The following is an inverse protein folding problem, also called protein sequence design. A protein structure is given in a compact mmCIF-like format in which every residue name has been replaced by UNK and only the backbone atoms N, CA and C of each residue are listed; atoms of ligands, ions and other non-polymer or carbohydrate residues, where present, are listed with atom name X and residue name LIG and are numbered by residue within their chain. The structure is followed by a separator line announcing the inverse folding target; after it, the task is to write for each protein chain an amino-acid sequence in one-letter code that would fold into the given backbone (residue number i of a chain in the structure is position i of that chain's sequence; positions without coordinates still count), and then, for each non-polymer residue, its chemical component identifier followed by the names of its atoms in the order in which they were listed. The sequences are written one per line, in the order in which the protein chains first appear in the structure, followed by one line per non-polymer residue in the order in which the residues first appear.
data_IF_223343923881
#
_entry.id   IF_223343923881
#
_cell.length_a   1.000
_cell.length_b   1.000
_cell.length_c   1.000
_cell.angle_alpha   90.00
_cell.angle_beta   90.00
_cell.angle_gamma   90.00
#
_symmetry.space_group_name_H-M   'P 1'
#
loop_
_entity.id
_entity.type
_entity.pdbx_description
1 polymer ?
#
# COMPACT_ATOMS: atom_id res chain seq x y z
N UNK A 1 -8.78 -8.36 69.00
CA UNK A 1 -8.54 -8.92 67.83
C UNK A 1 -8.66 -7.82 66.61
N UNK A 2 -7.79 -8.16 65.75
CA UNK A 2 -7.54 -7.14 65.15
C UNK A 2 -7.69 -7.70 63.63
N UNK A 3 -8.91 -7.69 62.69
CA UNK A 3 -8.81 -7.46 61.48
C UNK A 3 -8.06 -7.29 60.45
N UNK A 4 -7.04 -8.11 59.56
CA UNK A 4 -6.74 -7.18 58.61
C UNK A 4 -7.17 -7.39 57.98
N UNK A 5 -7.16 -5.96 57.09
CA UNK A 5 -8.09 -5.60 55.86
C UNK A 5 -6.61 -6.31 54.78
N UNK A 6 -7.56 -7.14 54.01
CA UNK A 6 -6.87 -7.71 52.97
C UNK A 6 -6.89 -6.65 51.77
N UNK A 7 -5.88 -6.31 51.43
CA UNK A 7 -5.54 -5.56 50.26
C UNK A 7 -5.65 -5.99 49.33
N UNK A 8 -6.81 -6.85 48.45
CA UNK A 8 -6.94 -7.00 47.00
C UNK A 8 -6.21 -6.14 46.10
N UNK A 9 -4.86 -6.72 46.04
CA UNK A 9 -3.83 -6.12 45.10
C UNK A 9 -4.93 -6.31 43.50
N UNK A 10 -5.29 -5.44 43.07
CA UNK A 10 -5.95 -5.41 41.52
C UNK A 10 -4.69 -5.21 41.03
N UNK A 11 -4.48 -6.97 40.41
CA UNK A 11 -3.53 -6.52 39.25
C UNK A 11 -4.23 -6.14 38.27
N UNK A 12 -4.43 -5.05 37.55
CA UNK A 12 -4.92 -4.59 36.56
C UNK A 12 -3.92 -4.96 35.27
N UNK A 13 -4.24 -5.57 35.04
CA UNK A 13 -3.07 -6.44 33.36
C UNK A 13 -3.99 -5.43 32.73
N UNK A 14 -3.52 -4.24 32.44
CA UNK A 14 -3.72 -3.84 30.69
C UNK A 14 -3.34 -4.34 30.05
N UNK A 15 -4.40 -5.22 29.47
CA UNK A 15 -4.21 -6.04 28.40
C UNK A 15 -4.26 -4.61 26.98
N UNK A 16 -3.22 -4.36 26.34
CA UNK A 16 -2.92 -3.62 25.76
C UNK A 16 -3.90 -4.30 24.21
N UNK A 17 -4.59 -3.80 23.57
CA UNK A 17 -5.26 -4.89 22.33
C UNK A 17 -4.05 -4.63 21.34
N UNK A 18 -3.61 -6.04 21.05
CA UNK A 18 -2.91 -6.59 19.95
C UNK A 18 -2.98 -5.35 18.94
N UNK A 19 -1.57 -4.83 18.58
CA UNK A 19 -2.24 -3.23 17.53
C UNK A 19 -3.11 -3.90 16.38
N UNK A 20 -4.51 -3.66 15.73
CA UNK A 20 -5.00 -3.43 15.18
C UNK A 20 -4.54 -3.11 13.66
N UNK A 21 -2.71 -2.96 13.35
CA UNK A 21 -1.84 -2.65 12.63
C UNK A 21 -2.34 -3.26 11.52
N UNK A 22 -2.91 -4.55 11.16
CA UNK A 22 -2.92 -4.92 9.96
C UNK A 22 -4.34 -5.60 9.77
N UNK A 23 -5.37 -4.19 9.72
CA UNK A 23 -6.55 -5.14 8.77
C UNK A 23 -6.60 -5.21 7.42
N UNK A 24 -5.24 -4.06 7.07
CA UNK A 24 -4.77 -4.03 5.89
C UNK A 24 -3.67 -4.94 5.63
N UNK A 25 -4.07 -6.04 4.93
CA UNK A 25 -2.63 -6.84 4.97
C UNK A 25 -1.58 -6.12 3.94
N UNK A 26 -0.25 -6.44 4.44
CA UNK A 26 0.84 -5.53 3.58
C UNK A 26 1.08 -6.57 2.42
N UNK A 27 1.18 -5.91 1.44
CA UNK A 27 1.32 -6.33 -0.21
C UNK A 27 2.72 -6.56 0.26
N UNK A 28 3.61 -7.77 0.70
CA UNK A 28 4.92 -8.20 0.90
C UNK A 28 6.12 -8.70 -0.88
N UNK A 29 4.76 -9.06 -1.59
CA UNK A 29 5.98 -9.58 -2.72
C UNK A 29 4.75 -9.34 -4.14
N UNK A 30 4.84 -8.15 -4.92
CA UNK A 30 4.93 -7.72 -5.70
C UNK A 30 5.30 -8.20 -7.35
N UNK A 31 4.25 -8.88 -8.30
CA UNK A 31 5.02 -9.73 -9.22
C UNK A 31 4.37 -8.53 -10.41
N UNK A 32 5.09 -7.98 -10.71
CA UNK A 32 5.07 -6.68 -11.74
C UNK A 32 3.49 -7.01 -12.50
N UNK A 33 3.86 -7.86 -13.28
CA UNK A 33 3.12 -8.33 -14.76
C UNK A 33 1.64 -9.08 -14.13
N UNK A 34 1.45 -9.54 -12.95
CA UNK A 34 -0.02 -10.24 -12.61
C UNK A 34 -0.33 -9.18 -11.62
N UNK A 35 0.10 -7.61 -10.85
CA UNK A 35 -0.59 -7.33 -9.95
C UNK A 35 -1.77 -6.37 -10.79
N UNK A 36 -2.94 -6.51 -9.99
CA UNK A 36 -4.38 -6.26 -10.47
C UNK A 36 -4.40 -4.40 -10.11
N UNK A 37 -4.81 -3.61 -10.40
CA UNK A 37 -5.65 -2.55 -9.95
C UNK A 37 -6.03 -2.55 -8.67
N UNK A 38 -7.00 -3.37 -8.44
CA UNK A 38 -8.01 -3.90 -7.18
C UNK A 38 -6.80 -4.31 -6.17
N UNK A 39 -5.97 -5.40 -6.66
CA UNK A 39 -4.66 -5.69 -5.39
C UNK A 39 -3.85 -4.14 -5.20
N UNK A 40 -3.36 -3.60 -6.16
CA UNK A 40 -2.32 -2.59 -5.49
C UNK A 40 -3.55 -1.14 -4.71
N UNK A 41 -4.45 -0.96 -5.15
CA UNK A 41 -5.70 0.14 -4.66
C UNK A 41 -6.16 -0.17 -3.03
N UNK A 42 -6.17 -1.77 -2.72
CA UNK A 42 -6.39 -2.09 -1.33
C UNK A 42 -5.21 -2.05 -0.42
N UNK A 43 -4.20 -2.36 -1.10
CA UNK A 43 -3.10 -1.79 -0.31
C UNK A 43 -2.96 -0.69 0.85
N UNK A 44 -2.03 -0.70 1.86
CA UNK A 44 -2.47 0.24 2.46
C UNK A 44 -1.35 1.54 1.88
N UNK A 45 -1.26 2.77 2.73
CA UNK A 45 -0.64 3.78 1.55
C UNK A 45 0.35 3.94 1.60
N UNK A 46 1.08 3.11 2.26
CA UNK A 46 3.12 3.30 2.30
C UNK A 46 3.59 2.11 1.28
N UNK A 47 2.51 0.89 0.84
CA UNK A 47 2.86 -0.45 0.07
C UNK A 47 2.02 -0.05 -1.37
N UNK A 48 1.11 0.65 -1.46
CA UNK A 48 0.51 1.58 -2.56
C UNK A 48 1.73 2.18 -3.02
N UNK A 49 2.06 3.48 -2.42
CA UNK A 49 2.71 4.59 -2.71
C UNK A 49 4.13 3.36 -3.10
N UNK A 50 4.71 3.17 -2.85
CA UNK A 50 6.17 2.04 -2.69
C UNK A 50 6.05 1.31 -4.24
N UNK A 51 4.72 0.93 -4.54
CA UNK A 51 4.28 -0.14 -5.54
C UNK A 51 4.04 1.05 -6.93
N UNK A 52 3.36 2.53 -6.96
CA UNK A 52 3.70 2.96 -7.50
C UNK A 52 5.40 3.88 -8.31
N UNK A 53 6.13 3.54 -7.17
CA UNK A 53 6.83 4.47 -7.34
C UNK A 53 8.07 3.29 -8.29
N UNK A 54 7.68 2.01 -8.22
CA UNK A 54 8.60 1.11 -8.61
C UNK A 54 8.04 0.97 -9.70
N UNK A 55 6.91 0.71 -9.76
CA UNK A 55 6.63 0.59 -11.10
C UNK A 55 7.13 2.30 -12.64
N UNK A 56 6.89 3.29 -12.11
CA UNK A 56 7.90 4.13 -12.98
C UNK A 56 9.25 4.25 -13.02
N UNK A 57 9.85 3.68 -12.11
CA UNK A 57 11.13 3.22 -12.19
C UNK A 57 11.88 1.64 -12.99
N UNK A 58 10.46 1.20 -12.63
CA UNK A 58 10.87 0.03 -13.79
C UNK A 58 10.81 -0.02 -14.85
N UNK A 59 10.03 1.20 -15.93
CA UNK A 59 9.01 1.87 -17.05
C UNK A 59 10.36 2.67 -17.57
N UNK A 60 11.11 3.61 -16.66
CA UNK A 60 11.92 4.31 -16.82
C UNK A 60 13.22 3.09 -17.59
N UNK A 61 13.13 2.30 -16.54
CA UNK A 61 14.51 0.98 -16.85
C UNK A 61 14.57 0.75 -18.35
N UNK A 62 13.41 0.21 -18.93
CA UNK A 62 12.79 -0.46 -20.06
C UNK A 62 13.77 0.40 -21.06
N UNK A 63 13.29 1.90 -20.85
CA UNK A 63 13.23 2.63 -22.04
C UNK A 63 14.58 3.40 -21.76
N UNK A 64 15.35 3.23 -20.79
CA UNK A 64 16.56 3.40 -20.82
C UNK A 64 17.28 4.48 -20.02
N UNK A 65 15.99 5.29 -19.60
CA UNK A 65 15.95 6.95 -19.08
C UNK A 65 16.64 6.96 -17.79
N UNK A 66 17.55 7.25 -17.67
CA UNK A 66 17.49 7.74 -16.03
C UNK A 66 17.07 9.08 -15.47
N UNK A 67 16.48 9.86 -16.17
CA UNK A 67 16.07 11.42 -15.92
C UNK A 67 14.39 10.93 -15.89
N UNK A 68 13.78 11.08 -14.57
CA UNK A 68 12.42 11.78 -13.83
C UNK A 68 11.96 12.93 -14.12
N UNK A 69 10.79 12.87 -14.96
CA UNK A 69 10.07 14.66 -14.63
C UNK A 69 9.47 14.15 -13.57
N UNK A 70 9.29 14.49 -12.02
CA UNK A 70 8.31 14.60 -10.87
C UNK A 70 6.77 15.10 -11.36
N UNK A 71 6.51 15.91 -12.49
CA UNK A 71 5.23 16.37 -12.52
C UNK A 71 4.70 15.47 -13.23
N UNK A 72 5.36 14.83 -14.59
CA UNK A 72 4.96 13.83 -15.72
C UNK A 72 4.76 12.47 -14.74
N UNK A 73 5.40 11.86 -13.29
CA UNK A 73 4.93 10.92 -12.81
C UNK A 73 3.50 11.01 -12.53
N UNK A 74 3.74 12.54 -11.27
CA UNK A 74 2.51 12.57 -10.58
C UNK A 74 0.60 12.67 -11.36
N UNK A 75 1.10 13.52 -12.79
CA UNK A 75 0.42 13.37 -13.77
C UNK A 75 -0.19 11.87 -13.98
N UNK A 76 0.72 11.18 -14.62
CA UNK A 76 0.87 9.95 -15.06
C UNK A 76 0.10 8.96 -13.48
N UNK A 77 0.43 8.90 -12.69
CA UNK A 77 -0.14 8.62 -11.39
C UNK A 77 -1.95 8.69 -11.08
N UNK A 78 -1.92 9.37 -11.74
CA UNK A 78 -3.51 10.47 -11.38
C UNK A 78 -4.45 9.81 -12.31
N UNK A 79 -3.67 9.51 -13.71
CA UNK A 79 -4.36 8.75 -14.82
C UNK A 79 -4.40 7.28 -14.64
N UNK A 80 -3.40 6.94 -13.89
CA UNK A 80 -3.25 5.13 -13.24
C UNK A 80 -4.47 5.30 -12.72
N UNK A 81 -4.91 5.97 -11.72
CA UNK A 81 -5.56 5.66 -10.80
C UNK A 81 -7.05 5.98 -11.59
N UNK A 82 -7.30 6.79 -12.13
CA UNK A 82 -8.59 7.27 -12.57
C UNK A 82 -8.63 6.00 -13.83
N UNK A 83 -8.05 5.40 -14.40
CA UNK A 83 -8.28 3.91 -15.15
C UNK A 83 -8.49 2.80 -14.18
N UNK A 84 -7.97 2.85 -13.28
CA UNK A 84 -7.94 1.30 -12.38
C UNK A 84 -9.44 1.62 -11.25
N UNK A 85 -9.99 2.83 -10.98
CA UNK A 85 -11.33 2.69 -10.69
C UNK A 85 -12.48 2.11 -11.74
N UNK A 86 -12.45 2.58 -12.78
CA UNK A 86 -13.08 2.27 -14.11
C UNK A 86 -12.44 1.11 -14.56
N UNK A 87 -11.58 -0.22 -13.97
CA UNK A 87 -10.63 -1.26 -14.63
C UNK A 87 -10.22 -1.84 -13.40
N UNK A 88 -10.86 -2.13 -12.52
CA UNK A 88 -10.26 -3.05 -11.00
C UNK A 88 -9.66 -4.43 -11.34
N UNK A 89 -9.79 -5.05 -12.40
CA UNK A 89 -9.34 -6.68 -12.84
C UNK A 89 -8.30 -6.45 -13.95
N UNK A 90 -7.85 -4.96 -14.33
CA UNK A 90 -7.21 -4.70 -15.18
C UNK A 90 -5.44 -4.96 -14.13
N UNK A 91 -4.37 -5.08 -15.30
CA UNK A 91 -3.68 -5.36 -14.49
C UNK A 91 -2.58 -4.35 -14.20
N UNK A 92 -1.72 -3.51 -13.28
CA UNK A 92 -1.16 -2.32 -13.21
C UNK A 92 -0.45 -1.80 -14.67
N UNK A 93 0.64 -2.78 -15.45
CA UNK A 93 1.35 -2.68 -16.35
C UNK A 93 0.06 -2.33 -17.24
N UNK A 94 -1.35 -2.85 -17.50
CA UNK A 94 -2.34 -2.73 -18.65
C UNK A 94 -2.04 -0.99 -18.67
N UNK A 95 -2.81 -0.60 -17.21
CA UNK A 95 -2.89 0.40 -16.58
C UNK A 95 -1.99 1.62 -16.65
N UNK A 96 -0.40 1.46 -16.58
CA UNK A 96 0.15 2.42 -17.26
C UNK A 96 0.42 2.30 -19.04
N UNK A 97 0.19 1.32 -19.80
CA UNK A 97 0.69 1.26 -20.90
C UNK A 97 -0.64 2.14 -21.68
N UNK A 98 -1.52 2.11 -21.05
CA UNK A 98 -3.01 2.51 -21.55
C UNK A 98 -3.48 4.24 -21.07
N UNK A 99 -2.42 4.45 -19.92
CA UNK A 99 -2.74 6.09 -20.09
C UNK A 99 -1.28 6.53 -19.96
N UNK A 100 -0.76 6.02 -20.79
CA UNK A 100 0.84 6.68 -21.70
C UNK A 100 0.72 7.69 -22.54
N UNK A 101 1.44 8.58 -22.25
CA UNK A 101 0.97 9.87 -23.28
C UNK A 101 2.29 9.70 -24.28
#
# INVERSE_FOLDING_TARGET
MKALPLLALGIMLCTLPASAQDEKASIRKIELEKLTCKELMAGNDTDRDAGISFYHGYLAGRKNSTVIDLREIAEHTDRVRDYCLSNPTATIMAAYAKTAK
#
